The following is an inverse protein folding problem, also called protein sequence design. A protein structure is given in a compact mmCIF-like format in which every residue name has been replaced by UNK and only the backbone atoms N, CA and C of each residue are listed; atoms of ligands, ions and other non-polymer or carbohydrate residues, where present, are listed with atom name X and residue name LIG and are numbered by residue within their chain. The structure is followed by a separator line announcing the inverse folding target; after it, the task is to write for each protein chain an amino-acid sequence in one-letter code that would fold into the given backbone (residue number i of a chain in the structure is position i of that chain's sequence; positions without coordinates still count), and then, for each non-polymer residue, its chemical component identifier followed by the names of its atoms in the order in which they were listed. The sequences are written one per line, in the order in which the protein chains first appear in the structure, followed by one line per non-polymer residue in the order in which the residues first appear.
data_IF_447665059182
#
_entry.id   IF_447665059182
#
_cell.length_a   1.000
_cell.length_b   1.000
_cell.length_c   1.000
_cell.angle_alpha   90.00
_cell.angle_beta   90.00
_cell.angle_gamma   90.00
#
_symmetry.space_group_name_H-M   'P 1'
#
loop_
_entity.id
_entity.type
_entity.pdbx_description
1 polymer ?
#
# COMPACT_ATOMS: atom_id res chain seq x y z
N UNK A 1 1.76 20.67 43.70
CA UNK A 1 2.50 19.10 44.14
C UNK A 1 1.50 18.11 43.46
N UNK A 2 2.22 17.49 42.37
CA UNK A 2 1.17 16.81 41.54
C UNK A 2 2.03 16.48 40.35
N UNK A 3 3.20 15.92 40.45
CA UNK A 3 4.13 15.17 39.14
C UNK A 3 3.18 13.86 39.24
N UNK A 4 2.72 13.79 37.82
CA UNK A 4 2.29 12.54 37.28
C UNK A 4 2.58 12.27 36.15
N UNK A 5 4.20 11.50 36.33
CA UNK A 5 4.87 10.93 35.56
C UNK A 5 3.99 10.20 34.35
N UNK A 6 3.58 10.21 33.51
CA UNK A 6 3.18 9.10 32.65
C UNK A 6 4.65 8.38 32.41
N UNK A 7 4.71 7.28 33.09
CA UNK A 7 6.33 5.99 32.54
C UNK A 7 5.67 5.91 31.39
N UNK A 8 5.94 6.51 30.49
CA UNK A 8 6.30 5.58 28.92
C UNK A 8 7.03 4.64 28.82
N UNK A 9 6.62 3.86 29.38
CA UNK A 9 7.81 2.38 29.24
C UNK A 9 8.03 2.51 27.54
N UNK A 10 9.38 3.31 27.63
CA UNK A 10 10.17 3.44 25.94
C UNK A 10 10.30 2.02 25.28
N UNK A 11 9.48 1.50 24.07
CA UNK A 11 8.99 0.34 23.57
C UNK A 11 10.79 0.73 22.99
N UNK A 12 11.79 -0.20 23.36
CA UNK A 12 13.20 -0.37 22.49
C UNK A 12 13.06 -0.55 21.16
N UNK A 13 13.35 0.30 20.53
CA UNK A 13 13.60 0.19 19.11
C UNK A 13 13.33 -1.62 18.93
N UNK A 14 12.59 -2.08 18.01
CA UNK A 14 12.78 -3.82 17.62
C UNK A 14 14.04 -3.31 16.88
N UNK A 15 15.07 -4.47 17.42
CA UNK A 15 16.27 -4.51 16.77
C UNK A 15 15.77 -4.66 14.94
N UNK A 16 16.65 -3.71 14.03
CA UNK A 16 16.31 -4.04 12.28
C UNK A 16 16.75 -5.72 11.74
N UNK A 17 15.62 -6.18 12.24
CA UNK A 17 15.15 -7.89 11.94
C UNK A 17 15.36 -8.07 10.35
N UNK A 18 15.72 -8.35 9.67
CA UNK A 18 15.88 -8.03 8.47
C UNK A 18 14.10 -8.51 8.15
N UNK A 19 13.68 -8.30 7.52
CA UNK A 19 12.03 -8.92 7.62
C UNK A 19 11.99 -10.38 6.61
N UNK A 20 13.11 -10.60 6.18
CA UNK A 20 13.38 -11.49 5.53
C UNK A 20 14.23 -13.03 6.27
N UNK A 21 13.87 -13.14 7.45
CA UNK A 21 14.55 -13.69 8.33
C UNK A 21 13.77 -15.51 8.76
N UNK A 22 12.40 -15.35 8.18
CA UNK A 22 12.11 -16.73 8.05
C UNK A 22 11.46 -17.25 6.54
N UNK A 23 12.51 -18.22 6.32
CA UNK A 23 12.09 -18.57 5.03
C UNK A 23 11.21 -19.78 4.61
N UNK A 24 10.00 -19.53 4.36
CA UNK A 24 9.20 -20.44 4.11
C UNK A 24 9.60 -22.02 3.70
N UNK A 25 8.82 -23.13 3.66
CA UNK A 25 9.25 -24.72 3.53
C UNK A 25 8.61 -25.44 2.26
N UNK A 26 7.34 -24.65 2.06
CA UNK A 26 6.53 -24.54 1.13
C UNK A 26 5.62 -23.37 0.69
N UNK A 27 5.06 -23.55 -0.85
CA UNK A 27 4.41 -22.58 -0.64
C UNK A 27 3.31 -22.05 -0.09
N UNK A 28 3.49 -20.51 0.31
CA UNK A 28 2.03 -19.89 0.80
C UNK A 28 1.02 -19.65 -0.10
N UNK A 29 -0.02 -19.96 1.12
CA UNK A 29 -1.37 -20.28 0.10
C UNK A 29 -1.95 -18.52 0.22
N UNK A 30 -2.81 -18.37 -0.62
CA UNK A 30 -3.41 -17.06 -1.21
C UNK A 30 -2.83 -15.88 0.43
N UNK A 31 -3.56 -16.69 1.19
CA UNK A 31 -3.23 -15.59 1.97
C UNK A 31 -2.39 -15.30 3.06
N UNK A 32 -1.83 -16.38 3.12
CA UNK A 32 -0.19 -16.09 3.83
C UNK A 32 0.53 -15.38 2.93
N UNK A 33 0.21 -15.50 2.02
CA UNK A 33 1.25 -14.54 0.90
C UNK A 33 0.68 -13.23 0.97
N UNK A 34 -0.35 -12.56 0.76
CA UNK A 34 -1.02 -11.62 1.00
C UNK A 34 -0.09 -10.79 2.12
N UNK A 35 -0.24 -11.71 3.50
CA UNK A 35 0.07 -10.66 4.62
C UNK A 35 1.66 -10.69 4.51
N UNK A 36 2.29 -11.45 4.17
CA UNK A 36 4.03 -11.69 3.61
C UNK A 36 4.47 -10.40 2.66
N UNK A 37 3.39 -9.82 1.93
CA UNK A 37 3.72 -8.97 0.76
C UNK A 37 3.82 -7.91 1.24
N UNK A 38 2.47 -7.90 2.20
CA UNK A 38 2.20 -6.26 3.39
C UNK A 38 3.23 -6.53 4.05
N UNK A 39 4.00 -7.01 4.86
CA UNK A 39 5.39 -6.82 5.80
C UNK A 39 6.20 -6.18 4.75
N UNK A 40 6.46 -7.34 3.47
CA UNK A 40 8.01 -6.96 2.92
C UNK A 40 8.08 -6.36 1.85
N UNK A 41 6.61 -5.57 1.48
CA UNK A 41 6.66 -5.51 0.04
C UNK A 41 6.98 -6.46 -1.63
N UNK A 42 7.42 -5.62 -2.40
CA UNK A 42 7.67 -6.52 -3.31
C UNK A 42 8.90 -5.47 -4.22
N UNK A 43 9.97 -6.05 -5.03
CA UNK A 43 10.53 -5.44 -6.30
C UNK A 43 9.70 -5.70 -7.62
N UNK A 44 10.29 -4.45 -8.35
CA UNK A 44 9.58 -4.66 -9.67
C UNK A 44 10.78 -4.80 -10.54
N UNK A 45 10.75 -6.03 -11.31
CA UNK A 45 11.60 -6.19 -12.18
C UNK A 45 11.29 -5.80 -13.64
N UNK A 46 12.27 -5.01 -14.07
CA UNK A 46 12.54 -4.15 -15.19
C UNK A 46 11.75 -4.26 -15.98
N UNK A 47 11.53 -5.58 -16.58
CA UNK A 47 10.58 -6.04 -17.89
C UNK A 47 9.00 -6.10 -17.45
N UNK A 48 8.95 -5.52 -15.82
CA UNK A 48 6.98 -5.03 -15.92
C UNK A 48 6.84 -3.70 -16.73
N UNK A 49 5.59 -3.69 -17.29
CA UNK A 49 5.03 -2.37 -18.13
C UNK A 49 4.16 -2.00 -17.34
N UNK A 50 4.77 -1.84 -16.15
CA UNK A 50 3.38 -1.02 -15.14
C UNK A 50 2.49 -0.08 -15.71
N UNK A 51 3.47 1.19 -16.32
CA UNK A 51 3.40 2.14 -16.94
C UNK A 51 1.74 1.85 -17.62
N UNK A 52 1.28 0.50 -18.23
CA UNK A 52 0.64 0.76 -18.86
C UNK A 52 -0.53 0.02 -18.59
N UNK A 53 0.38 -1.05 -17.38
CA UNK A 53 -0.83 -2.53 -17.23
C UNK A 53 -1.39 -2.19 -15.83
N UNK A 54 -0.62 -1.73 -14.84
CA UNK A 54 -1.02 -1.21 -13.29
C UNK A 54 -1.86 0.77 -13.01
N UNK A 55 -2.59 0.31 -12.38
CA UNK A 55 -3.47 1.62 -11.95
C UNK A 55 -1.86 2.92 -11.39
N UNK A 56 -2.39 3.79 -11.80
CA UNK A 56 -0.83 4.79 -11.09
C UNK A 56 -1.07 5.03 -9.53
N UNK A 57 0.43 4.86 -9.00
CA UNK A 57 0.41 4.48 -7.51
C UNK A 57 0.83 5.88 -7.35
N UNK A 58 -0.39 6.34 -6.31
CA UNK A 58 -0.65 7.56 -5.69
C UNK A 58 -0.53 7.40 -4.52
N UNK A 59 0.32 7.84 -3.18
CA UNK A 59 0.22 7.97 -1.91
C UNK A 59 -1.42 8.65 -1.26
N UNK A 60 -1.80 7.59 -1.31
CA UNK A 60 -3.38 8.04 -0.95
C UNK A 60 -3.55 8.55 0.76
N UNK A 61 -4.54 9.31 0.61
CA UNK A 61 -4.67 10.51 2.41
C UNK A 61 -4.61 9.39 3.25
N UNK A 62 -5.36 7.91 2.82
CA UNK A 62 -5.64 6.87 3.99
C UNK A 62 -4.89 5.16 3.88
N UNK A 63 -3.94 4.74 4.40
CA UNK A 63 -3.78 3.18 4.41
C UNK A 63 -2.47 3.28 3.55
N UNK A 64 -2.31 1.71 3.68
CA UNK A 64 -0.90 1.80 2.23
C UNK A 64 -1.29 2.02 0.82
N UNK A 65 -2.26 3.11 0.57
CA UNK A 65 -2.48 3.21 -0.55
C UNK A 65 -1.34 3.34 -1.70
N UNK A 66 -0.24 3.62 -1.46
CA UNK A 66 1.18 3.89 -2.33
C UNK A 66 1.64 2.61 -2.90
N UNK A 67 0.68 1.45 -2.40
CA UNK A 67 1.41 -0.12 -3.50
C UNK A 67 0.64 -0.08 -4.73
N UNK A 68 1.30 -1.28 -5.28
CA UNK A 68 0.80 -1.70 -6.40
C UNK A 68 -0.50 -3.24 -6.33
N UNK A 69 -1.39 -2.59 -6.22
CA UNK A 69 -2.72 -3.46 -6.43
C UNK A 69 -2.07 -4.85 -7.49
N UNK A 70 -2.47 -6.15 -6.80
CA UNK A 70 -2.35 -7.21 -7.29
C UNK A 70 -3.62 -7.90 -6.83
N UNK A 71 -3.89 -9.02 -7.92
CA UNK A 71 -4.47 -10.40 -7.52
C UNK A 71 -4.06 -11.41 -7.63
N UNK A 72 -3.72 -11.94 -6.64
CA UNK A 72 -3.40 -13.39 -6.07
C UNK A 72 -4.92 -13.97 -5.77
N UNK A 73 -4.74 -15.47 -7.42
CA UNK A 73 -5.93 -16.23 -7.14
C UNK A 73 -6.09 -17.11 -5.99
N UNK A 74 -7.19 -17.24 -5.02
CA UNK A 74 -7.49 -18.26 -4.30
C UNK A 74 -8.34 -19.50 -4.61
N UNK A 75 -8.50 -20.85 -4.43
CA UNK A 75 -9.41 -21.28 -4.29
C UNK A 75 -10.99 -21.68 -4.04
N UNK A 76 -10.94 -20.19 -2.93
CA UNK A 76 -12.24 -20.26 -2.95
C UNK A 76 -12.89 -18.94 -3.06
N UNK A 77 -12.01 -17.70 -3.10
CA UNK A 77 -11.53 -16.74 -3.58
C UNK A 77 -10.48 -15.90 -3.93
N UNK A 78 -10.56 -14.63 -4.82
CA UNK A 78 -9.45 -14.21 -5.58
C UNK A 78 -9.04 -13.20 -3.99
N UNK A 79 -7.52 -12.81 -3.74
CA UNK A 79 -6.96 -11.70 -2.60
C UNK A 79 -6.44 -11.03 -3.53
N UNK A 80 -7.18 -9.87 -2.74
CA UNK A 80 -6.97 -7.93 -3.41
C UNK A 80 -5.49 -7.80 -2.34
N UNK A 81 -4.78 -7.45 -3.21
CA UNK A 81 -3.44 -6.61 -2.65
C UNK A 81 -2.81 -5.53 -2.47
N UNK A 82 -2.88 -4.66 -2.18
CA UNK A 82 -1.69 -3.76 -2.28
C UNK A 82 -0.66 -3.77 -1.51
N UNK A 83 0.28 -3.86 -2.86
CA UNK A 83 1.61 -4.02 -1.81
C UNK A 83 2.66 -3.15 -2.27
N UNK A 84 3.29 -2.58 -1.14
CA UNK A 84 4.30 -1.70 -0.50
C UNK A 84 5.39 -2.10 -2.38
N UNK A 85 5.87 -0.87 -2.44
CA UNK A 85 6.67 -0.91 -3.70
C UNK A 85 7.58 0.53 -3.69
N UNK A 86 7.34 1.38 -3.25
CA UNK A 86 8.09 2.28 -3.29
C UNK A 86 9.03 2.43 -1.79
N UNK A 87 8.78 1.43 -0.77
CA UNK A 87 9.09 2.11 0.57
C UNK A 87 10.51 1.61 0.57
N UNK A 88 11.70 1.93 1.24
CA UNK A 88 13.21 1.49 1.77
C UNK A 88 13.14 -0.01 1.54
N UNK A 89 12.26 -0.30 2.69
CA UNK A 89 11.99 -2.14 3.26
C UNK A 89 11.57 -2.79 1.85
N UNK A 90 10.90 -2.25 0.91
CA UNK A 90 10.59 -2.81 -0.28
C UNK A 90 11.49 -3.23 -1.29
N UNK A 91 12.59 -1.82 -1.36
CA UNK A 91 13.62 -2.13 -2.77
C UNK A 91 14.49 -3.36 -1.84
N UNK A 92 14.52 -3.82 -0.75
CA UNK A 92 15.25 -5.08 0.00
C UNK A 92 14.47 -6.44 -0.15
N UNK A 93 13.16 -5.96 -0.65
CA UNK A 93 12.34 -7.45 -0.36
C UNK A 93 12.89 -8.56 -0.94
N UNK A 94 12.59 -9.80 -0.45
CA UNK A 94 12.93 -10.90 -1.32
C UNK A 94 12.00 -11.42 -2.24
N UNK A 95 10.51 -10.89 -2.33
CA UNK A 95 9.74 -10.76 -3.26
C UNK A 95 10.10 -10.02 -4.48
N UNK A 96 9.91 -10.51 -5.93
CA UNK A 96 10.24 -10.01 -7.22
C UNK A 96 8.65 -9.90 -7.95
N UNK A 97 8.36 -9.00 -8.72
CA UNK A 97 6.96 -9.18 -9.62
C UNK A 97 8.17 -9.29 -11.07
N UNK A 98 7.64 -10.12 -11.64
CA UNK A 98 7.83 -10.35 -13.19
C UNK A 98 7.11 -10.46 -14.26
N UNK A 99 7.10 -9.99 -14.99
CA UNK A 99 5.99 -10.03 -16.42
C UNK A 99 6.82 -11.54 -17.28
N UNK A 100 6.62 -12.60 -17.51
CA UNK A 100 6.91 -13.49 -18.58
C UNK A 100 5.92 -14.73 -18.97
N UNK A 101 5.71 -14.46 -20.67
CA UNK A 101 5.12 -14.99 -21.94
C UNK A 101 3.78 -14.51 -21.05
N UNK A 102 3.67 -13.15 -21.26
CA UNK A 102 2.62 -12.10 -21.23
C UNK A 102 1.90 -12.14 -19.55
N UNK A 103 2.02 -12.79 -18.70
CA UNK A 103 1.73 -12.85 -17.41
C UNK A 103 2.45 -12.76 -15.93
N UNK A 104 2.13 -12.22 -15.34
CA UNK A 104 2.92 -11.59 -13.68
C UNK A 104 2.58 -12.63 -12.89
N UNK A 105 3.93 -12.80 -12.29
CA UNK A 105 4.06 -13.60 -11.36
C UNK A 105 5.01 -12.91 -10.18
N UNK A 106 4.45 -13.02 -8.97
CA UNK A 106 5.71 -13.27 -7.82
C UNK A 106 6.34 -13.74 -7.92
N UNK A 107 7.85 -13.78 -7.45
CA UNK A 107 8.74 -15.12 -7.18
C UNK A 107 9.53 -14.21 -5.79
N UNK A 108 9.68 -16.06 -4.95
CA UNK A 108 10.15 -15.60 -3.54
C UNK A 108 11.52 -16.16 -3.97
N UNK A 109 12.38 -14.81 -3.85
CA UNK A 109 13.95 -15.50 -4.42
C UNK A 109 14.33 -16.49 -3.21
N UNK A 110 14.15 -16.72 -2.25
CA UNK A 110 14.52 -17.65 -0.90
C UNK A 110 14.26 -18.90 -1.64
N UNK A 111 13.40 -19.33 -2.30
CA UNK A 111 13.03 -20.88 -2.50
C UNK A 111 12.83 -20.97 -3.87
N UNK A 112 12.71 -19.86 -4.99
CA UNK A 112 12.21 -19.52 -6.19
C UNK A 112 10.98 -20.37 -6.34
N UNK A 113 9.84 -20.08 -5.04
CA UNK A 113 8.21 -20.40 -4.96
C UNK A 113 7.79 -19.31 -6.04
N UNK A 114 6.76 -19.65 -7.12
CA UNK A 114 6.17 -18.62 -7.91
C UNK A 114 4.56 -18.64 -7.91
N UNK A 115 4.31 -17.42 -7.18
CA UNK A 115 2.72 -17.35 -7.80
C UNK A 115 2.18 -17.03 -8.56
N UNK A 116 1.12 -17.00 -9.64
CA UNK A 116 0.57 -16.60 -10.65
C UNK A 116 -0.33 -14.90 -10.07
N UNK A 117 -0.18 -14.02 -10.77
CA UNK A 117 -0.85 -12.86 -10.00
C UNK A 117 -1.27 -12.36 -11.68
N UNK A 118 -2.53 -11.14 -10.94
CA UNK A 118 -2.96 -10.37 -12.33
C UNK A 118 -2.74 -9.35 -11.74
N UNK A 119 -2.53 -7.96 -12.80
CA UNK A 119 -2.85 -6.71 -12.23
C UNK A 119 -4.13 -6.39 -12.56
N UNK A 120 -4.72 -5.49 -11.90
CA UNK A 120 -6.32 -4.57 -12.15
C UNK A 120 -6.08 -3.99 -12.93
N UNK A 121 -6.70 -3.66 -13.98
CA UNK A 121 -6.98 -2.52 -14.87
C UNK A 121 -7.33 -1.14 -13.92
N UNK A 122 -6.80 -0.01 -14.32
CA UNK A 122 -7.26 1.21 -13.99
C UNK A 122 -8.70 1.47 -14.35
N UNK A 123 -9.47 1.79 -13.34
CA UNK A 123 -11.13 2.11 -13.57
C UNK A 123 -11.26 3.09 -14.88
N UNK A 124 -12.33 3.00 -16.07
CA UNK A 124 -11.89 4.34 -16.90
C UNK A 124 -12.53 5.30 -16.59
N UNK A 125 -13.11 5.10 -15.15
CA UNK A 125 -13.24 6.68 -14.94
C UNK A 125 -12.37 7.28 -13.95
N UNK A 126 -11.46 7.23 -13.49
CA UNK A 126 -10.18 7.56 -12.89
C UNK A 126 -9.26 8.96 -13.84
N UNK A 127 -9.71 8.80 -14.98
CA UNK A 127 -9.43 9.75 -16.08
C UNK A 127 -9.85 10.98 -16.39
N UNK A 128 -11.65 10.87 -15.90
CA UNK A 128 -12.30 11.52 -16.51
C UNK A 128 -12.33 12.95 -15.18
N UNK A 129 -12.72 13.84 -15.67
CA UNK A 129 -13.18 15.18 -14.54
C UNK A 129 -14.63 15.63 -14.63
N UNK A 130 -14.43 16.13 -13.39
CA UNK A 130 -15.71 16.79 -12.78
C UNK A 130 -16.15 18.35 -13.87
N UNK A 131 -17.31 18.61 -13.06
CA UNK A 131 -17.55 19.85 -14.05
C UNK A 131 -16.55 21.01 -13.68
N UNK A 132 -15.81 21.00 -12.71
CA UNK A 132 -15.19 21.93 -12.12
C UNK A 132 -13.54 21.50 -12.45
N UNK A 133 -13.94 20.59 -13.64
CA UNK A 133 -12.07 20.28 -14.35
C UNK A 133 -10.94 19.14 -13.22
N UNK A 134 -11.30 18.97 -11.69
CA UNK A 134 -10.83 17.97 -11.16
C UNK A 134 -11.18 16.57 -11.59
N UNK A 135 -9.62 16.20 -11.95
CA UNK A 135 -9.84 14.64 -11.67
C UNK A 135 -10.37 13.91 -10.72
N UNK A 136 -10.78 12.51 -11.60
CA UNK A 136 -11.92 11.87 -10.67
C UNK A 136 -10.90 10.56 -9.72
N UNK A 137 -10.00 10.49 -10.13
CA UNK A 137 -8.83 9.69 -9.28
C UNK A 137 -8.30 10.81 -7.74
N UNK A 138 -8.54 12.23 -7.79
CA UNK A 138 -8.23 13.03 -7.07
C UNK A 138 -9.46 13.26 -5.79
N UNK A 139 -11.10 12.49 -6.42
CA UNK A 139 -11.99 12.48 -5.79
C UNK A 139 -12.50 11.17 -4.98
N UNK A 140 -12.08 10.44 -5.98
CA UNK A 140 -12.43 8.64 -5.36
C UNK A 140 -10.83 7.86 -5.64
N UNK A 141 -10.62 6.81 -4.69
CA UNK A 141 -9.54 5.97 -4.94
C UNK A 141 -10.36 4.49 -4.95
N UNK A 142 -9.85 3.82 -5.43
CA UNK A 142 -10.45 2.35 -5.89
C UNK A 142 -9.23 1.62 -4.81
N UNK A 143 -9.18 0.64 -3.74
CA UNK A 143 -7.52 -0.50 -3.72
C UNK A 143 -8.99 -1.45 -3.04
N UNK A 144 -8.31 -2.47 -3.35
CA UNK A 144 -9.03 -4.07 -3.75
C UNK A 144 -10.05 -3.51 -4.40
N UNK A 145 -11.41 -4.23 -4.06
CA UNK A 145 -12.64 -3.81 -4.33
C UNK A 145 -13.89 -2.92 -3.83
N UNK A 146 -12.80 -2.39 -3.12
CA UNK A 146 -13.57 -0.60 -2.11
C UNK A 146 -13.39 0.55 -2.85
N UNK A 147 -14.40 1.63 -2.86
CA UNK A 147 -14.37 2.62 -3.37
C UNK A 147 -14.30 3.79 -1.93
N UNK A 148 -13.14 4.31 -1.74
CA UNK A 148 -12.56 5.28 -0.98
C UNK A 148 -13.08 6.90 -1.91
N UNK A 149 -13.88 7.38 -0.82
CA UNK A 149 -14.38 8.82 -1.50
C UNK A 149 -13.98 9.45 0.07
N UNK A 150 -13.08 10.56 -0.51
CA UNK A 150 -12.26 11.66 0.42
C UNK A 150 -13.27 13.34 0.19
N UNK A 151 -13.54 14.11 0.86
CA UNK A 151 -14.34 14.85 1.24
C UNK A 151 -13.50 16.15 1.20
N UNK A 152 -12.24 15.91 2.19
CA UNK A 152 -11.75 16.81 2.36
C UNK A 152 -9.98 16.82 2.48
N UNK A 153 -8.90 17.22 2.13
CA UNK A 153 -7.54 16.95 2.21
C UNK A 153 -7.37 15.94 3.28
N UNK A 154 -7.72 16.15 4.23
CA UNK A 154 -7.44 15.45 5.53
C UNK A 154 -8.05 15.76 6.63
N UNK A 155 -8.62 15.06 7.19
CA UNK A 155 -9.89 14.69 8.38
C UNK A 155 -9.47 15.89 9.29
N UNK A 156 -10.43 16.94 9.79
CA UNK A 156 -10.40 18.17 10.16
C UNK A 156 -10.33 18.10 11.57
N UNK A 157 -10.72 16.63 12.69
CA UNK A 157 -10.35 16.54 13.46
C UNK A 157 -9.23 16.14 14.37
N UNK A 158 -7.83 16.62 13.13
CA UNK A 158 -6.80 16.79 13.40
C UNK A 158 -5.90 17.88 13.67
N UNK A 159 -6.70 18.92 13.39
CA UNK A 159 -6.76 20.17 13.25
C UNK A 159 -7.39 21.14 14.82
N UNK A 160 -8.03 20.32 15.75
CA UNK A 160 -8.83 21.20 16.53
C UNK A 160 -7.35 21.66 17.91
N UNK A 161 -7.54 22.37 18.28
CA UNK A 161 -6.90 21.94 19.43
C UNK A 161 -7.93 22.59 20.99
N UNK A 162 -7.50 21.10 21.90
CA UNK A 162 -6.76 20.02 21.39
C UNK A 162 -7.10 19.07 19.93
N UNK A 163 -6.33 18.56 19.73
CA UNK A 163 -6.43 17.39 18.47
C UNK A 163 -7.90 16.08 18.83
N UNK A 164 -9.00 16.19 18.32
CA UNK A 164 -9.97 15.70 18.66
C UNK A 164 -9.68 14.38 17.48
N UNK A 165 -8.95 13.70 16.83
CA UNK A 165 -8.62 12.92 15.85
C UNK A 165 -8.91 11.78 16.59
N UNK A 166 -9.63 10.18 16.11
CA UNK A 166 -9.31 8.73 16.14
C UNK A 166 -8.10 8.68 16.50
N UNK A 167 -7.98 7.89 17.71
CA UNK A 167 -6.82 7.25 18.15
C UNK A 167 -6.11 6.60 17.13
N UNK A 168 -6.71 5.67 16.71
CA UNK A 168 -5.91 4.99 15.22
C UNK A 168 -5.88 5.56 14.31
N UNK A 169 -6.26 7.04 13.98
CA UNK A 169 -6.15 7.41 12.53
C UNK A 169 -4.71 7.36 12.07
N UNK A 170 -4.01 7.04 11.00
CA UNK A 170 -3.31 7.64 10.54
C UNK A 170 -3.29 8.94 9.66
N UNK A 171 -4.53 9.33 9.12
CA UNK A 171 -4.89 9.98 7.57
C UNK A 171 -3.40 11.21 8.17
N UNK A 172 -3.95 12.26 9.48
CA UNK A 172 -3.01 13.07 9.13
C UNK A 172 -1.66 13.02 9.58
N UNK A 173 -1.16 11.55 9.64
CA UNK A 173 0.37 11.53 9.90
C UNK A 173 0.75 11.30 8.31
N UNK A 174 0.01 10.69 7.52
CA UNK A 174 0.38 10.50 6.03
C UNK A 174 0.00 11.38 5.28
N UNK A 175 -0.27 12.61 5.60
CA UNK A 175 -0.75 13.35 4.22
C UNK A 175 -0.19 14.99 5.13
N UNK A 176 0.92 14.87 6.02
CA UNK A 176 1.46 15.98 5.95
C UNK A 176 2.92 16.59 5.45
N UNK A 177 3.83 15.13 4.95
CA UNK A 177 4.93 15.31 4.47
C UNK A 177 5.09 15.15 3.05
N UNK A 178 3.87 14.85 2.52
CA UNK A 178 4.40 14.36 0.98
C UNK A 178 3.15 15.67 0.20
N UNK A 179 1.65 15.70 0.26
CA UNK A 179 0.80 16.03 -0.10
C UNK A 179 0.32 17.30 -0.64
N UNK A 180 1.08 18.02 0.49
CA UNK A 180 1.20 19.36 0.74
C UNK A 180 1.46 20.20 -0.54
N UNK A 181 2.22 19.81 -0.69
CA UNK A 181 3.28 20.33 -2.08
C UNK A 181 2.61 20.83 -3.45
N UNK A 182 1.84 19.92 -3.80
CA UNK A 182 0.74 20.05 -4.80
C UNK A 182 -0.77 20.20 -5.49
N UNK A 183 -1.24 20.72 -4.28
CA UNK A 183 -2.51 20.56 -4.36
C UNK A 183 -2.98 21.81 -3.76
N UNK A 184 -2.68 23.30 -4.40
CA UNK A 184 -3.49 24.56 -4.42
C UNK A 184 -5.16 24.12 -4.96
N UNK A 185 -5.73 24.52 -3.74
CA UNK A 185 -7.31 24.92 -3.78
C UNK A 185 -7.36 25.91 -3.32
#
# INVERSE_FOLDING_TARGET
MSEVGQTVVAIPPAPALKPDTVTPTRPLNPCELEIDLFCKGIRIDPNCALERDARFISRTRAGLGSGLEIVIPGALKDVWVNVPVEEDFAQQSCYRLLLESGQYWVVDDRQNFRYPVSIPPEPAWYTRSTSRGTPMHKVGVLQGTYLGIYISNSCGFWYHSPSLNCRFCATGLNVGVNEVASKDV
#
